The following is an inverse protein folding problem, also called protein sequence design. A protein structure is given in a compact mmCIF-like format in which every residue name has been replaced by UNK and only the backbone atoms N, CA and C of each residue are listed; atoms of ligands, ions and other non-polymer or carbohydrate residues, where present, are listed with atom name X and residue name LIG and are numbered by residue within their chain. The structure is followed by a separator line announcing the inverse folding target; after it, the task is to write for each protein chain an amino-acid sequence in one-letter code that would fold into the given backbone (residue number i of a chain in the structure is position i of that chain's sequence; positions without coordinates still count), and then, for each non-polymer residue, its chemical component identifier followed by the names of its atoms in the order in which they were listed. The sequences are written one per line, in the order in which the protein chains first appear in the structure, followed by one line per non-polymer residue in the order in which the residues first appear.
data_IF_321156654535
#
_entry.id   IF_321156654535
#
_cell.length_a   1.000
_cell.length_b   1.000
_cell.length_c   1.000
_cell.angle_alpha   90.00
_cell.angle_beta   90.00
_cell.angle_gamma   90.00
#
_symmetry.space_group_name_H-M   'P 1'
#
loop_
_entity.id
_entity.type
_entity.pdbx_description
1 polymer ?
#
# COMPACT_ATOMS: atom_id res chain seq x y z
N UNK A 1 -5.34 -10.12 3.79
CA UNK A 1 -4.22 -9.93 4.11
C UNK A 1 -3.69 -9.78 5.43
N UNK A 2 -3.08 -10.29 6.31
CA UNK A 2 -3.23 -10.70 7.90
C UNK A 2 -2.44 -9.29 8.34
N UNK A 3 -2.62 -8.89 9.63
CA UNK A 3 -2.24 -7.33 10.41
C UNK A 3 -0.56 -7.48 10.59
N UNK A 4 -0.48 -9.36 10.61
CA UNK A 4 0.75 -10.10 11.53
C UNK A 4 2.07 -8.85 10.11
N UNK A 5 1.59 -8.65 9.03
CA UNK A 5 2.37 -7.85 7.27
C UNK A 5 3.29 -7.12 8.25
N UNK A 6 2.87 -6.11 9.23
CA UNK A 6 3.47 -5.41 9.79
C UNK A 6 4.91 -5.53 10.71
N UNK A 7 4.80 -6.61 11.11
CA UNK A 7 5.77 -7.69 11.42
C UNK A 7 7.32 -7.91 10.69
N UNK A 8 7.07 -7.58 9.68
CA UNK A 8 8.20 -7.50 8.39
C UNK A 8 8.94 -6.07 8.29
N UNK A 9 9.51 -5.82 9.46
CA UNK A 9 10.33 -4.32 9.69
C UNK A 9 11.06 -4.41 8.12
N UNK A 10 11.66 -5.35 8.08
CA UNK A 10 13.15 -5.00 7.11
C UNK A 10 12.96 -5.16 5.83
N UNK A 11 11.26 -6.02 5.44
CA UNK A 11 10.48 -5.53 4.37
C UNK A 11 10.63 -4.91 3.30
N UNK A 12 11.70 -4.68 1.99
CA UNK A 12 11.81 -3.89 1.10
C UNK A 12 10.57 -3.88 -0.06
N UNK A 13 10.37 -5.12 -0.73
CA UNK A 13 9.65 -4.94 -2.00
C UNK A 13 8.49 -5.98 -1.38
N UNK A 14 7.20 -5.52 -1.58
CA UNK A 14 5.99 -6.55 -1.36
C UNK A 14 4.76 -6.37 -2.75
N UNK A 15 5.54 -7.03 -3.07
CA UNK A 15 4.35 -7.67 -4.54
C UNK A 15 2.84 -8.22 -4.46
N UNK A 16 1.94 -7.79 -4.26
CA UNK A 16 1.10 -8.17 -3.91
C UNK A 16 -0.21 -8.18 -5.44
N UNK A 17 0.20 -7.70 -6.27
CA UNK A 17 -0.38 -7.74 -7.69
C UNK A 17 -1.32 -8.71 -8.01
N UNK A 18 -2.16 -8.61 -8.82
CA UNK A 18 -3.22 -9.72 -9.56
C UNK A 18 -4.03 -10.98 -7.97
N UNK A 19 -4.57 -10.15 -7.09
CA UNK A 19 -4.94 -10.74 -6.08
C UNK A 19 -6.48 -9.96 -5.86
N UNK A 20 -7.19 -10.86 -5.05
CA UNK A 20 -8.49 -10.37 -4.87
C UNK A 20 -8.64 -9.33 -3.86
N UNK A 21 -7.35 -9.00 -3.34
CA UNK A 21 -7.77 -7.83 -1.88
C UNK A 21 -8.36 -6.74 -1.91
N UNK A 22 -10.22 -6.58 -1.15
CA UNK A 22 -10.57 -5.40 -1.51
C UNK A 22 -10.16 -4.32 0.10
N UNK A 23 -9.60 -4.94 0.71
CA UNK A 23 -8.84 -3.71 1.84
C UNK A 23 -7.48 -4.40 2.19
N UNK A 24 -6.20 -3.35 2.83
CA UNK A 24 -5.41 -3.32 3.47
C UNK A 24 -4.81 -3.37 4.84
N UNK A 25 -4.63 -3.85 5.80
CA UNK A 25 -4.74 -3.82 7.16
C UNK A 25 -3.80 -2.55 7.16
N UNK A 26 -4.29 -1.49 8.07
CA UNK A 26 -3.23 -0.51 9.08
C UNK A 26 -2.19 -0.43 9.05
N UNK A 27 -1.59 -1.94 9.86
CA UNK A 27 -0.27 -2.57 9.73
C UNK A 27 0.31 -2.53 9.16
N UNK A 28 0.26 -1.97 7.43
CA UNK A 28 1.02 -1.81 6.08
C UNK A 28 2.29 -0.47 6.78
N UNK A 29 1.62 -0.15 7.51
CA UNK A 29 2.42 1.62 7.69
C UNK A 29 3.55 1.49 8.27
N UNK A 30 3.71 0.06 9.16
CA UNK A 30 4.77 0.04 9.98
C UNK A 30 5.79 -0.97 8.98
N UNK A 31 5.83 -1.56 7.98
CA UNK A 31 6.53 -1.45 7.06
C UNK A 31 7.89 -0.15 6.77
N UNK A 32 9.06 0.44 7.34
CA UNK A 32 9.56 1.16 7.57
C UNK A 32 10.08 0.80 6.56
N UNK A 33 11.20 0.01 5.79
CA UNK A 33 12.58 -0.76 4.72
C UNK A 33 11.45 -0.28 3.53
N UNK A 34 10.38 -0.57 3.64
CA UNK A 34 9.49 -1.12 2.09
C UNK A 34 10.12 0.28 1.39
N UNK A 35 10.59 -0.48 0.43
CA UNK A 35 11.03 0.61 -1.12
C UNK A 35 9.54 0.66 -2.10
N UNK A 36 9.30 -0.56 -2.07
CA UNK A 36 8.31 -1.42 -3.26
C UNK A 36 7.27 -1.43 -2.65
N UNK A 37 6.13 -1.15 -3.45
CA UNK A 37 4.65 -1.72 -2.99
C UNK A 37 3.91 -1.92 -4.58
N UNK A 38 3.80 -2.60 -4.76
CA UNK A 38 2.77 -3.25 -5.89
C UNK A 38 1.27 -3.97 -5.45
N UNK A 39 0.26 -2.64 -5.99
CA UNK A 39 -1.18 -3.58 -5.53
C UNK A 39 -2.13 -3.80 -6.80
N UNK A 40 -1.13 -3.36 -7.89
CA UNK A 40 -1.77 -3.58 -9.37
C UNK A 40 -2.95 -4.62 -9.69
N UNK A 41 -4.32 -4.59 -9.90
CA UNK A 41 -4.77 -5.46 -10.27
C UNK A 41 -5.15 -6.38 -9.25
N UNK A 42 -5.98 -5.47 -8.10
CA UNK A 42 -6.92 -5.86 -7.27
C UNK A 42 -8.47 -5.55 -7.19
N UNK A 43 -9.08 -5.20 -5.93
CA UNK A 43 -10.49 -4.60 -5.95
C UNK A 43 -10.26 -3.84 -4.68
N UNK A 44 -8.85 -3.35 -4.18
CA UNK A 44 -9.21 -2.26 -3.61
C UNK A 44 -9.66 -1.01 -3.95
N UNK A 45 -10.59 -0.25 -2.93
CA UNK A 45 -12.08 0.90 -3.19
C UNK A 45 -11.04 1.77 -2.08
N UNK A 46 -9.90 1.65 -1.19
CA UNK A 46 -9.57 2.93 -0.46
C UNK A 46 -8.16 2.37 -0.36
N UNK A 47 -7.43 2.87 0.20
CA UNK A 47 -5.68 3.00 0.74
C UNK A 47 -5.96 3.41 2.32
N UNK A 48 -5.24 3.10 3.35
CA UNK A 48 -5.14 3.12 5.03
C UNK A 48 -4.04 4.40 4.74
N UNK A 49 -4.17 5.26 5.27
CA UNK A 49 -3.69 6.71 5.69
C UNK A 49 -2.27 6.20 5.66
N UNK A 50 -2.12 5.45 6.57
CA UNK A 50 -0.71 4.71 7.06
C UNK A 50 0.12 4.22 5.91
N UNK A 51 -0.31 4.35 4.77
CA UNK A 51 1.09 4.45 3.43
C UNK A 51 1.52 5.61 3.16
N UNK A 52 0.38 6.39 3.69
CA UNK A 52 1.22 7.93 3.48
C UNK A 52 2.84 7.65 4.25
N UNK A 53 2.44 6.85 5.64
CA UNK A 53 3.56 6.93 6.91
C UNK A 53 5.02 5.91 6.52
N UNK A 54 5.24 6.01 4.91
CA UNK A 54 5.94 4.31 4.66
C UNK A 54 7.27 5.37 4.19
N UNK A 55 8.02 5.74 4.73
CA UNK A 55 9.18 7.04 4.86
C UNK A 55 9.90 6.37 3.45
N UNK A 56 9.90 5.22 3.74
CA UNK A 56 11.48 4.97 2.05
C UNK A 56 9.85 4.08 1.28
N UNK A 57 9.33 4.29 1.17
CA UNK A 57 8.42 4.20 -0.13
C UNK A 57 8.18 4.97 -1.07
N UNK A 58 8.94 4.44 -2.43
CA UNK A 58 9.32 5.39 -4.01
C UNK A 58 8.49 4.68 -4.69
N UNK A 59 8.40 3.35 -5.10
CA UNK A 59 7.45 2.72 -5.83
C UNK A 59 5.88 2.57 -5.35
N UNK A 60 4.82 2.91 -5.85
CA UNK A 60 3.66 2.52 -5.20
C UNK A 60 2.90 2.28 -6.70
N UNK A 61 2.46 1.08 -6.77
CA UNK A 61 1.36 0.74 -8.01
C UNK A 61 -0.12 0.35 -7.54
N UNK A 62 -0.83 0.97 -8.67
CA UNK A 62 -2.25 0.69 -7.63
C UNK A 62 -2.71 1.00 -9.32
N UNK A 63 -2.73 1.01 -10.49
CA UNK A 63 -3.21 0.44 -11.93
C UNK A 63 -4.51 -0.96 -11.72
N UNK A 64 -5.81 -0.54 -12.06
CA UNK A 64 -6.31 -1.95 -12.44
C UNK A 64 -7.09 -1.83 -10.59
N UNK A 65 -7.21 -0.88 -9.63
CA UNK A 65 -8.04 -1.07 -8.55
C UNK A 65 -9.06 -0.21 -8.92
N UNK A 66 -10.44 -0.29 -8.45
CA UNK A 66 -11.39 0.34 -8.26
C UNK A 66 -11.25 1.81 -7.17
N UNK A 67 -10.35 2.60 -6.83
CA UNK A 67 -9.91 3.38 -5.82
C UNK A 67 -10.76 4.19 -6.14
N UNK A 68 -11.73 4.67 -5.39
CA UNK A 68 -12.82 6.14 -4.85
C UNK A 68 -12.29 7.16 -4.03
N UNK A 69 -11.64 6.54 -3.10
CA UNK A 69 -11.65 7.27 -1.67
C UNK A 69 -9.56 7.37 -1.52
N UNK A 70 -8.88 8.11 -1.77
CA UNK A 70 -7.66 8.54 -1.40
C UNK A 70 -7.14 9.44 -0.57
N UNK A 71 -6.88 9.67 0.24
CA UNK A 71 -6.65 10.88 1.28
C UNK A 71 -5.50 11.26 0.68
N UNK A 72 -5.63 12.75 0.69
CA UNK A 72 -5.40 13.73 -0.16
C UNK A 72 -3.60 13.79 0.50
N UNK A 73 -3.30 13.28 1.60
CA UNK A 73 -1.50 13.22 1.83
C UNK A 73 -1.25 11.70 0.79
N UNK A 74 -2.14 11.02 0.57
CA UNK A 74 -1.29 9.94 -0.14
C UNK A 74 -1.53 10.39 -1.67
N UNK A 75 -2.52 10.96 -2.32
CA UNK A 75 -2.50 11.69 -3.73
C UNK A 75 -1.17 12.48 -3.98
N UNK A 76 -0.97 13.58 -2.83
CA UNK A 76 0.15 14.82 -2.59
C UNK A 76 1.28 13.79 -3.11
N UNK A 77 1.94 13.06 -2.16
CA UNK A 77 2.94 11.66 -1.96
C UNK A 77 3.11 11.24 -3.18
N UNK A 78 2.23 10.67 -4.23
CA UNK A 78 2.81 9.23 -5.10
C UNK A 78 2.33 10.20 -6.49
N UNK A 79 1.76 11.85 -6.26
CA UNK A 79 1.24 11.76 -7.69
C UNK A 79 0.06 11.15 -8.38
N UNK A 80 -0.97 11.02 -7.35
CA UNK A 80 -1.88 10.29 -7.96
C UNK A 80 -3.33 10.72 -8.59
#
# INVERSE_FOLDING_TARGET
MPAEIGQLSELQELELNQNQLTALPTEIGQLSQLQGLDLSKNQLTALPIEIGQLSQLHTLKLAENPLKDIAEKIRQRFRL
#
